data_IF_020688837564
#
_entry.id   IF_020688837564
#
_cell.length_a   1.000
_cell.length_b   1.000
_cell.length_c   1.000
_cell.angle_alpha   90.00
_cell.angle_beta   90.00
_cell.angle_gamma   90.00
#
_symmetry.space_group_name_H-M   'P 1'
#
loop_
_entity.id
_entity.type
_entity.pdbx_description
1 polymer ?
#
# COMPACT_ATOMS: atom_id res chain seq x y z
N UNK A 1 1.77 -13.68 5.98
CA UNK A 1 0.91 -12.26 6.06
C UNK A 1 -0.32 -12.59 7.55
N UNK A 2 -0.91 -13.57 7.02
CA UNK A 2 -2.04 -13.95 7.55
C UNK A 2 -1.80 -14.04 9.29
N UNK A 3 -1.31 -15.53 9.18
CA UNK A 3 -0.73 -15.93 10.95
C UNK A 3 0.01 -14.71 11.33
N UNK A 4 1.24 -13.84 10.78
CA UNK A 4 1.89 -12.73 11.67
C UNK A 4 0.79 -11.79 12.09
N UNK A 5 -0.58 -11.39 11.23
CA UNK A 5 -1.19 -10.53 11.28
C UNK A 5 -2.15 -10.78 12.71
N UNK A 6 -2.54 -12.24 12.70
CA UNK A 6 -3.58 -12.77 13.69
C UNK A 6 -2.89 -12.98 14.59
N UNK A 7 -1.71 -13.42 15.20
CA UNK A 7 -0.46 -13.78 16.32
C UNK A 7 -0.14 -12.20 16.63
N UNK A 8 -0.23 -11.02 15.65
CA UNK A 8 -0.16 -9.31 16.74
C UNK A 8 -1.68 -8.83 16.79
N UNK A 9 -2.77 -9.25 16.07
CA UNK A 9 -3.60 -9.09 17.15
C UNK A 9 -3.83 -9.43 18.23
N UNK A 10 -3.86 -10.82 18.40
CA UNK A 10 -3.47 -11.81 20.28
C UNK A 10 -3.01 -10.90 21.18
N UNK A 11 -1.48 -10.28 20.06
CA UNK A 11 -0.80 -10.13 21.33
C UNK A 11 -1.17 -8.69 21.72
N UNK A 12 -1.65 -7.74 20.78
CA UNK A 12 -2.33 -6.70 21.05
C UNK A 12 -2.93 -6.52 22.29
N UNK A 13 -4.64 -7.76 21.95
CA UNK A 13 -5.73 -7.55 22.58
C UNK A 13 -5.52 -7.83 23.97
N UNK A 14 -4.42 -8.90 24.25
CA UNK A 14 -4.48 -9.29 25.81
C UNK A 14 -3.30 -8.76 26.24
N UNK A 15 -2.48 -7.99 25.46
CA UNK A 15 -1.42 -7.39 26.38
C UNK A 15 -1.78 -5.98 26.32
N UNK A 16 -2.82 -5.14 25.43
CA UNK A 16 -3.27 -3.85 25.26
C UNK A 16 -4.45 -3.35 25.50
N UNK A 17 -5.50 -4.10 25.54
CA UNK A 17 -6.82 -4.18 25.91
C UNK A 17 -7.16 -4.98 27.20
N UNK A 18 -6.64 -6.02 27.12
CA UNK A 18 -7.12 -6.99 28.56
C UNK A 18 -6.50 -6.86 29.82
N UNK A 19 -5.00 -6.24 29.29
CA UNK A 19 -3.84 -6.05 30.00
C UNK A 19 -3.39 -7.47 30.88
N UNK A 20 -3.83 -8.66 30.61
CA UNK A 20 -3.25 -9.56 30.54
C UNK A 20 -2.07 -10.50 29.91
N UNK A 21 -0.91 -10.69 31.10
CA UNK A 21 0.27 -11.61 30.49
C UNK A 21 -0.10 -12.61 30.16
N UNK A 22 0.59 -12.97 28.92
CA UNK A 22 0.51 -14.40 28.69
C UNK A 22 1.62 -14.92 27.74
N UNK A 23 2.58 -15.40 28.98
CA UNK A 23 3.98 -15.80 28.46
C UNK A 23 4.33 -16.45 27.61
N UNK A 24 3.65 -17.46 27.21
CA UNK A 24 3.60 -18.72 26.52
C UNK A 24 3.17 -18.12 24.94
N UNK A 25 2.58 -17.21 24.76
CA UNK A 25 2.11 -16.42 23.55
C UNK A 25 3.37 -15.92 22.72
N UNK A 26 4.61 -15.23 22.90
CA UNK A 26 5.87 -15.32 22.72
C UNK A 26 6.39 -16.35 22.17
N UNK A 27 6.25 -17.13 22.74
CA UNK A 27 6.67 -19.31 22.20
C UNK A 27 6.55 -19.13 20.90
N UNK A 28 5.17 -18.77 20.43
CA UNK A 28 4.49 -19.24 19.62
C UNK A 28 5.20 -18.41 17.61
N UNK A 29 6.30 -19.76 16.87
CA UNK A 29 6.99 -19.33 16.29
C UNK A 29 6.45 -18.03 14.84
N UNK A 30 7.24 -17.51 15.08
CA UNK A 30 6.77 -16.28 13.88
C UNK A 30 6.95 -16.88 12.53
N UNK A 31 6.33 -17.22 11.73
CA UNK A 31 6.50 -17.22 10.20
C UNK A 31 7.64 -16.93 9.80
N UNK A 32 8.40 -17.16 8.82
CA UNK A 32 9.78 -16.76 8.01
C UNK A 32 8.46 -16.00 7.17
N UNK A 33 9.18 -14.71 7.01
CA UNK A 33 8.61 -13.80 5.45
C UNK A 33 9.16 -14.61 4.24
N UNK A 34 8.24 -15.09 3.37
CA UNK A 34 8.54 -15.18 2.28
C UNK A 34 8.94 -14.19 1.20
N UNK A 35 10.27 -13.46 0.78
CA UNK A 35 10.45 -12.48 -0.10
C UNK A 35 10.09 -12.77 -1.65
N UNK A 36 9.14 -12.30 -1.86
CA UNK A 36 8.75 -12.13 -3.04
C UNK A 36 9.46 -11.01 -3.64
N UNK A 37 10.12 -11.04 -4.48
CA UNK A 37 10.99 -10.32 -6.01
C UNK A 37 9.63 -9.31 -6.30
N UNK A 38 9.64 -8.33 -6.10
CA UNK A 38 8.53 -7.27 -7.20
C UNK A 38 8.93 -7.80 -8.47
N UNK A 39 7.64 -8.15 -9.19
CA UNK A 39 7.76 -8.14 -10.65
C UNK A 39 7.12 -6.99 -11.62
N UNK A 40 7.86 -5.78 -12.36
CA UNK A 40 7.62 -4.97 -12.77
C UNK A 40 6.86 -5.00 -14.05
N UNK A 41 6.39 -3.86 -14.67
CA UNK A 41 5.84 -4.03 -15.78
C UNK A 41 7.12 -3.26 -16.40
N UNK A 42 7.44 -3.79 -17.77
CA UNK A 42 8.46 -3.54 -18.95
C UNK A 42 7.67 -1.79 -19.57
N UNK A 43 7.98 -0.96 -19.73
CA UNK A 43 7.76 0.28 -20.70
C UNK A 43 6.69 -0.19 -21.61
N UNK A 44 6.70 -1.39 -22.36
CA UNK A 44 6.02 -1.57 -23.58
C UNK A 44 4.97 -1.97 -23.11
N UNK A 45 4.72 -2.87 -21.84
CA UNK A 45 3.52 -3.20 -21.18
C UNK A 45 3.04 -2.40 -20.47
N UNK A 46 3.54 -1.54 -19.78
CA UNK A 46 2.69 -0.15 -19.72
C UNK A 46 2.27 0.98 -20.60
N UNK A 47 2.62 0.92 -21.48
CA UNK A 47 2.24 1.75 -22.65
C UNK A 47 0.97 1.01 -23.18
N UNK A 48 1.18 -0.41 -23.91
CA UNK A 48 -0.27 -1.38 -24.25
C UNK A 48 -1.56 -1.34 -23.14
N UNK A 49 -1.16 -1.63 -21.67
CA UNK A 49 -2.05 -1.85 -20.76
C UNK A 49 -2.53 -0.03 -20.72
N UNK A 50 -1.81 1.22 -20.84
CA UNK A 50 -2.38 2.40 -20.37
C UNK A 50 -3.16 2.86 -21.72
N UNK A 51 -2.80 2.23 -23.31
CA UNK A 51 -3.49 2.43 -24.41
C UNK A 51 -5.67 1.48 -24.60
N UNK A 52 -5.25 0.66 -23.44
CA UNK A 52 -6.39 0.24 -23.18
C UNK A 52 -7.26 1.02 -22.35
N UNK A 53 -6.77 1.98 -21.36
CA UNK A 53 -7.78 2.90 -20.67
C UNK A 53 -8.16 3.39 -21.08
N UNK A 54 -9.70 4.74 -20.77
CA UNK A 54 -10.43 6.11 -21.38
C UNK A 54 -10.90 6.12 -20.33
N UNK A 55 -10.88 7.90 -20.06
CA UNK A 55 -11.53 8.80 -19.59
C UNK A 55 -10.68 9.09 -18.16
N UNK A 56 -11.60 8.80 -17.02
CA UNK A 56 -10.61 9.03 -15.70
C UNK A 56 -9.43 7.73 -15.05
N UNK A 57 -10.60 6.47 -15.58
CA UNK A 57 -9.53 5.66 -15.47
C UNK A 57 -7.78 5.23 -16.17
N UNK A 58 -7.37 5.89 -17.76
CA UNK A 58 -6.10 6.11 -17.84
C UNK A 58 -5.64 7.39 -16.97
N UNK A 59 -6.72 8.73 -16.69
CA UNK A 59 -5.96 9.79 -16.03
C UNK A 59 -5.08 9.07 -14.80
N UNK A 60 -5.86 8.20 -13.85
CA UNK A 60 -5.56 7.80 -12.65
C UNK A 60 -4.15 7.35 -13.19
N UNK A 61 -4.54 5.79 -13.70
CA UNK A 61 -3.48 4.97 -13.97
C UNK A 61 -1.98 5.84 -14.61
N UNK A 62 -2.15 6.60 -15.12
CA UNK A 62 -1.05 7.34 -15.92
C UNK A 62 -0.23 8.00 -14.28
N UNK A 63 -1.31 9.14 -13.39
CA UNK A 63 -1.04 9.57 -12.85
C UNK A 63 -0.34 8.75 -11.76
N UNK A 64 -0.87 7.79 -11.12
CA UNK A 64 -0.16 6.42 -10.27
C UNK A 64 1.11 5.92 -11.00
N UNK A 65 1.53 5.85 -12.43
CA UNK A 65 2.21 5.24 -13.02
C UNK A 65 3.62 6.29 -12.65
N UNK A 66 3.40 7.61 -13.46
CA UNK A 66 3.77 8.86 -13.31
C UNK A 66 4.85 8.89 -11.87
N UNK A 67 3.78 8.94 -10.61
CA UNK A 67 4.56 9.82 -9.34
C UNK A 67 5.04 8.63 -8.83
N UNK A 68 4.32 7.20 -8.93
CA UNK A 68 4.75 6.27 -8.16
C UNK A 68 3.64 6.07 -6.90
N UNK A 69 2.92 6.99 -6.45
CA UNK A 69 1.85 7.19 -5.15
C UNK A 69 1.24 5.59 -5.15
N UNK A 70 1.18 5.33 -3.96
CA UNK A 70 -0.11 4.65 -3.75
C UNK A 70 -1.15 4.67 -4.09
N UNK A 71 -2.28 3.37 -4.25
CA UNK A 71 -3.70 3.64 -4.92
C UNK A 71 -4.55 4.59 -3.91
N UNK A 72 -4.33 4.45 -2.50
CA UNK A 72 -5.14 4.64 -1.43
C UNK A 72 -4.52 6.61 -1.32
N UNK A 73 -2.96 6.91 -1.77
CA UNK A 73 -3.11 8.16 -1.66
C UNK A 73 -3.45 8.87 -3.21
N UNK A 74 -3.44 8.21 -4.54
CA UNK A 74 -4.28 8.51 -5.69
C UNK A 74 -5.73 8.86 -5.20
N UNK A 75 -6.40 8.14 -4.92
CA UNK A 75 -7.79 8.04 -4.39
C UNK A 75 -8.35 8.83 -3.08
N UNK A 76 -7.16 9.57 -2.96
CA UNK A 76 -8.01 11.17 -1.43
C UNK A 76 -7.28 12.17 -2.06
N UNK A 77 -6.89 12.09 -3.19
CA UNK A 77 -5.87 13.49 -3.55
C UNK A 77 -7.03 14.31 -3.93
N UNK A 78 -6.77 15.44 -3.63
CA UNK A 78 -7.60 16.57 -3.81
C UNK A 78 -7.22 17.55 -5.07
N UNK A 79 -8.15 18.51 -5.84
CA UNK A 79 -7.79 19.48 -6.20
C UNK A 79 -6.38 20.57 -6.07
N UNK A 80 -6.70 20.61 -5.04
CA UNK A 80 -6.13 21.57 -3.86
C UNK A 80 -4.46 21.06 -3.27
N UNK A 81 -4.26 19.91 -3.80
CA UNK A 81 -3.20 18.74 -3.74
C UNK A 81 -2.17 19.27 -4.74
N UNK A 82 -2.80 19.90 -5.93
CA UNK A 82 -2.03 19.66 -7.43
C UNK A 82 -1.55 20.93 -7.14
N UNK A 83 -0.35 21.30 -7.53
CA UNK A 83 0.81 22.60 -7.88
C UNK A 83 1.13 22.69 -8.74
N UNK A 84 0.28 23.28 -9.85
CA UNK A 84 0.77 23.29 -11.66
C UNK A 84 1.83 24.22 -11.40
N UNK A 85 2.07 25.10 -11.11
CA UNK A 85 3.31 25.98 -11.09
C UNK A 85 4.94 25.11 -11.00
N UNK A 86 4.62 24.79 -9.93
CA UNK A 86 5.73 23.43 -9.38
C UNK A 86 5.65 22.19 -9.87
N UNK A 87 4.85 21.94 -10.89
CA UNK A 87 4.66 20.63 -11.39
C UNK A 87 5.04 19.30 -10.02
N UNK A 88 4.17 19.66 -8.90
CA UNK A 88 4.37 18.36 -8.04
C UNK A 88 3.10 18.17 -7.61
N UNK A 89 2.90 17.21 -6.64
CA UNK A 89 1.50 17.15 -5.58
C UNK A 89 2.01 16.32 -4.31
N UNK A 90 1.47 17.00 -3.56
CA UNK A 90 0.99 17.23 -2.02
C UNK A 90 0.18 15.98 -1.59
N UNK A 91 1.21 14.55 -1.24
CA UNK A 91 0.58 13.73 -0.81
C UNK A 91 0.43 13.62 0.90
N UNK A 92 -0.64 13.60 1.63
CA UNK A 92 -1.11 13.57 2.52
C UNK A 92 -1.35 12.32 3.72
N UNK A 93 -0.58 12.02 4.50
CA UNK A 93 -0.98 11.20 5.45
C UNK A 93 -2.77 11.45 6.31
#
# INVERSE_FOLDING_TARGET
STHRQALAALLFFYGKVLCTDLPWLQEIGRPRPSRRLPVVLTPDEVVRILGFLEGEHRLFAQLLYGTGMRISEGLQLRVKDLDFDHGTIIVRE
#
